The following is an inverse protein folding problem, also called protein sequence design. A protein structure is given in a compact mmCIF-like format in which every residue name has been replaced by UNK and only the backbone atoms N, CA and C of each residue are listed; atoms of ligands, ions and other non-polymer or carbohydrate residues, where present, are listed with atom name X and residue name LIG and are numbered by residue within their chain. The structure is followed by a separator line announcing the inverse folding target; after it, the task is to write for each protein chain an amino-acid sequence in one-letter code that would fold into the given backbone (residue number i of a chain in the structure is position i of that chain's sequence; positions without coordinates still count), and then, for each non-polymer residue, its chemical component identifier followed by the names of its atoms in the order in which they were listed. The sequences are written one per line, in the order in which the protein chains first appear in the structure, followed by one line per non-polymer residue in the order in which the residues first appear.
data_IF_842180107326
#
_entry.id   IF_842180107326
#
_cell.length_a   1.000
_cell.length_b   1.000
_cell.length_c   1.000
_cell.angle_alpha   90.00
_cell.angle_beta   90.00
_cell.angle_gamma   90.00
#
_symmetry.space_group_name_H-M   'P 1'
#
loop_
_entity.id
_entity.type
_entity.pdbx_description
1 polymer ?
#
# COMPACT_ATOMS: atom_id res chain seq x y z
N UNK A 1 7.87 -12.39 14.88
CA UNK A 1 7.78 -11.06 14.97
C UNK A 1 8.36 -9.85 14.92
N UNK A 2 8.40 -8.90 14.37
CA UNK A 2 9.18 -7.60 14.20
C UNK A 2 9.00 -7.13 14.68
N UNK A 3 9.83 -6.55 15.71
CA UNK A 3 9.86 -5.57 16.71
C UNK A 3 10.09 -4.26 16.15
N UNK A 4 10.54 -3.72 14.91
CA UNK A 4 10.88 -2.52 13.92
C UNK A 4 11.20 -2.89 12.47
N UNK A 5 9.73 -2.85 12.21
CA UNK A 5 9.62 -3.11 11.03
C UNK A 5 10.21 -2.28 9.89
N UNK A 6 10.73 -2.65 9.14
CA UNK A 6 11.56 -1.48 7.87
C UNK A 6 10.62 -1.22 6.97
N UNK A 7 10.45 0.13 6.50
CA UNK A 7 9.69 0.70 5.36
C UNK A 7 9.98 1.62 5.12
N UNK A 8 9.93 1.97 3.62
CA UNK A 8 10.11 2.40 2.49
C UNK A 8 9.74 4.15 2.32
N UNK A 9 10.74 5.23 2.23
CA UNK A 9 10.20 6.36 2.30
C UNK A 9 9.64 6.87 1.13
N UNK A 10 8.62 7.12 0.69
CA UNK A 10 7.83 7.09 -0.18
C UNK A 10 8.41 8.21 -1.12
N UNK A 11 9.19 9.18 -0.21
CA UNK A 11 9.53 10.30 -0.88
C UNK A 11 11.02 10.22 -1.64
N UNK A 12 12.21 9.42 -0.86
CA UNK A 12 13.75 9.38 -1.15
C UNK A 12 13.91 8.23 -1.19
N UNK A 13 13.32 7.31 -1.19
CA UNK A 13 13.54 5.58 -1.66
C UNK A 13 14.07 5.12 -0.30
N UNK A 14 14.72 5.57 0.47
CA UNK A 14 15.51 5.07 1.78
C UNK A 14 14.69 4.67 2.43
N UNK A 15 15.35 3.11 3.13
CA UNK A 15 14.46 2.38 4.06
C UNK A 15 14.97 3.06 5.47
N UNK A 16 13.69 2.93 6.34
CA UNK A 16 13.59 3.32 7.92
C UNK A 16 13.26 1.96 8.25
N UNK A 17 13.25 2.29 9.73
CA UNK A 17 13.04 1.17 10.79
C UNK A 17 12.24 2.27 12.00
N UNK A 18 11.07 1.51 12.42
CA UNK A 18 10.53 1.94 13.30
C UNK A 18 9.84 0.80 14.08
N UNK A 19 10.09 1.34 15.39
CA UNK A 19 8.96 0.38 16.75
C UNK A 19 8.18 0.35 16.75
N UNK A 20 7.64 -1.27 16.21
CA UNK A 20 5.69 -1.79 15.88
C UNK A 20 4.81 -0.81 16.83
N UNK A 21 5.42 -1.01 18.24
CA UNK A 21 4.58 -0.53 19.10
C UNK A 21 4.56 0.78 19.09
N UNK A 22 5.24 1.82 18.43
CA UNK A 22 4.80 2.90 17.98
C UNK A 22 3.97 3.39 16.85
N UNK A 23 4.19 2.53 15.90
CA UNK A 23 3.34 2.34 14.49
C UNK A 23 1.54 1.96 15.40
N UNK A 24 1.93 0.85 16.01
CA UNK A 24 0.21 0.35 16.68
C UNK A 24 -0.46 1.50 17.59
N UNK A 25 0.39 2.19 17.80
CA UNK A 25 0.15 3.53 19.17
C UNK A 25 0.11 4.69 17.56
N UNK A 26 0.01 4.79 16.63
CA UNK A 26 -0.57 5.76 15.78
C UNK A 26 0.61 6.54 15.28
N UNK A 27 1.84 7.00 15.78
CA UNK A 27 2.64 7.47 15.86
C UNK A 27 3.55 7.31 14.17
N UNK A 28 3.78 8.64 13.38
CA UNK A 28 3.75 8.77 11.88
C UNK A 28 5.51 9.33 11.87
N UNK A 29 6.63 8.55 12.19
CA UNK A 29 7.48 8.72 12.06
C UNK A 29 7.90 9.80 10.48
N UNK A 30 9.16 10.51 10.63
CA UNK A 30 9.78 11.22 9.52
C UNK A 30 11.02 9.75 8.87
N UNK A 31 11.35 10.03 7.67
CA UNK A 31 12.28 9.58 7.55
C UNK A 31 13.93 10.39 7.71
N UNK A 32 14.49 9.24 8.22
CA UNK A 32 15.92 9.55 8.76
C UNK A 32 16.54 10.12 7.75
N UNK A 33 16.82 9.94 6.48
CA UNK A 33 17.56 10.71 5.43
C UNK A 33 16.83 12.02 5.16
N UNK A 34 15.71 11.62 4.46
CA UNK A 34 14.81 13.36 3.92
C UNK A 34 14.51 13.83 4.91
N UNK A 35 13.94 13.68 5.96
CA UNK A 35 13.07 14.31 6.78
C UNK A 35 11.33 14.42 6.60
N UNK A 36 11.06 14.04 5.57
CA UNK A 36 9.68 14.25 5.27
C UNK A 36 9.07 13.01 6.26
N UNK A 37 7.68 13.20 6.51
CA UNK A 37 7.00 12.46 6.88
C UNK A 37 6.71 10.81 6.06
N UNK A 38 7.20 9.99 6.92
CA UNK A 38 7.07 8.35 6.06
C UNK A 38 5.70 8.25 5.82
N UNK A 39 4.54 8.92 6.37
CA UNK A 39 3.25 8.85 6.48
C UNK A 39 2.16 9.79 6.46
N UNK A 40 2.03 10.31 5.48
CA UNK A 40 1.08 11.53 5.49
C UNK A 40 -0.46 11.56 4.80
N UNK A 41 -1.18 10.24 5.52
CA UNK A 41 -2.26 10.05 5.41
C UNK A 41 -3.03 10.02 3.43
N UNK A 42 -1.74 9.98 2.65
CA UNK A 42 -2.35 9.71 1.47
C UNK A 42 -2.01 8.49 1.04
N UNK A 43 -2.21 7.77 -0.12
CA UNK A 43 -1.88 6.71 -0.84
C UNK A 43 -0.29 6.86 -1.20
N UNK A 44 0.51 6.00 -1.96
CA UNK A 44 1.33 6.49 -2.44
C UNK A 44 1.28 5.91 -3.65
N UNK A 45 1.96 6.76 -4.69
CA UNK A 45 1.74 6.80 -6.17
C UNK A 45 2.51 5.87 -6.79
N UNK A 46 2.87 4.61 -7.35
CA UNK A 46 3.77 3.96 -7.85
C UNK A 46 3.59 3.97 -9.21
N UNK A 47 4.20 4.53 -10.33
CA UNK A 47 4.16 5.07 -11.81
C UNK A 47 5.52 4.08 -12.33
N UNK A 48 6.18 3.23 -11.70
CA UNK A 48 7.38 2.70 -12.67
C UNK A 48 7.23 1.17 -11.90
N UNK A 49 8.33 0.40 -12.65
CA UNK A 49 8.05 -1.10 -11.75
C UNK A 49 9.66 -1.24 -10.82
N UNK A 50 9.92 -0.49 -10.75
CA UNK A 50 11.50 -0.38 -9.98
C UNK A 50 11.04 0.16 -8.68
N UNK A 51 10.19 1.21 -8.60
CA UNK A 51 9.16 1.71 -7.26
C UNK A 51 8.25 0.77 -6.48
N UNK A 52 7.86 0.12 -7.57
CA UNK A 52 6.91 -0.78 -6.94
C UNK A 52 7.36 -1.92 -6.53
N UNK A 53 8.74 -2.28 -7.09
CA UNK A 53 9.80 -3.78 -6.21
C UNK A 53 10.54 -3.07 -4.94
N UNK A 54 10.69 -1.83 -5.31
CA UNK A 54 11.52 -1.33 -3.87
C UNK A 54 10.40 -1.30 -2.90
N UNK A 55 9.25 -0.99 -2.63
CA UNK A 55 8.30 -0.66 -1.99
C UNK A 55 7.90 -1.70 -1.28
N UNK A 56 7.44 -3.05 -2.07
CA UNK A 56 7.29 -4.53 -1.70
C UNK A 56 7.89 -4.77 -0.87
N UNK A 57 9.23 -5.14 -1.68
CA UNK A 57 10.33 -6.08 -1.37
C UNK A 57 11.28 -4.98 0.01
N UNK A 58 10.88 -3.86 0.08
CA UNK A 58 11.49 -3.55 1.57
C UNK A 58 10.58 -2.97 2.63
N UNK A 59 9.50 -3.22 2.30
CA UNK A 59 8.72 -2.59 3.35
C UNK A 59 7.62 -3.83 4.17
N UNK A 60 8.27 -3.76 5.25
CA UNK A 60 7.48 -4.93 6.45
C UNK A 60 6.09 -5.00 6.78
N UNK A 61 5.59 -3.97 7.07
CA UNK A 61 4.58 -3.78 7.29
C UNK A 61 3.57 -3.88 6.16
N UNK A 62 2.19 -4.63 6.32
CA UNK A 62 1.56 -5.40 5.15
C UNK A 62 1.27 -3.69 4.53
N UNK A 63 1.43 -4.07 2.65
CA UNK A 63 1.36 -3.38 1.43
C UNK A 63 0.11 -3.59 1.20
N UNK A 64 -0.92 -3.09 1.05
CA UNK A 64 -2.10 -2.79 -0.09
C UNK A 64 -1.81 -1.86 -1.37
N UNK A 65 -1.82 -2.48 -2.44
CA UNK A 65 -1.98 -1.80 -3.65
C UNK A 65 -3.25 -2.05 -4.23
N UNK A 66 -3.63 -1.13 -4.78
CA UNK A 66 -4.41 -0.69 -5.51
C UNK A 66 -4.27 -0.55 -7.32
N UNK A 67 -4.59 -1.45 -7.69
CA UNK A 67 -4.30 -1.48 -9.80
C UNK A 67 -5.36 -0.72 -10.30
N UNK A 68 -5.15 0.44 -10.47
CA UNK A 68 -6.00 1.33 -11.52
C UNK A 68 -5.70 2.01 -12.26
N UNK A 69 -6.70 2.71 -13.00
CA UNK A 69 -6.24 3.52 -13.84
C UNK A 69 -7.12 4.94 -14.50
N UNK A 70 -6.99 5.79 -15.32
CA UNK A 70 -7.48 6.89 -15.10
C UNK A 70 -8.74 7.00 -15.40
N UNK A 71 -8.65 6.00 -17.12
CA UNK A 71 -10.31 5.83 -17.64
C UNK A 71 -11.17 5.08 -16.91
N UNK A 72 -10.94 4.28 -15.60
CA UNK A 72 -11.72 3.18 -15.01
C UNK A 72 -12.49 4.36 -14.26
N UNK A 73 -13.82 4.22 -14.74
CA UNK A 73 -15.34 4.85 -13.69
C UNK A 73 -14.89 3.90 -12.37
N UNK A 74 -15.08 2.72 -12.09
CA UNK A 74 -14.85 2.40 -10.66
C UNK A 74 -13.56 2.67 -10.19
N UNK A 75 -12.60 2.70 -10.23
CA UNK A 75 -11.39 2.62 -9.95
C UNK A 75 -11.51 4.46 -9.63
N UNK A 76 -12.08 5.38 -10.10
CA UNK A 76 -12.29 6.97 -9.96
C UNK A 76 -13.23 6.80 -8.63
N UNK A 77 -14.20 5.94 -8.76
CA UNK A 77 -15.56 5.87 -8.08
C UNK A 77 -14.52 5.51 -6.45
N UNK A 78 -13.64 4.60 -6.37
CA UNK A 78 -13.41 4.24 -5.48
C UNK A 78 -12.11 5.07 -4.57
N UNK A 79 -11.77 5.78 -5.37
CA UNK A 79 -10.38 6.79 -4.82
C UNK A 79 -11.02 7.35 -3.84
N UNK A 80 -11.65 7.99 -2.97
CA UNK A 80 -12.47 8.69 -2.06
C UNK A 80 -12.18 7.97 -0.94
N UNK A 81 -12.64 6.74 -1.18
CA UNK A 81 -12.44 5.54 0.22
C UNK A 81 -11.39 4.79 0.28
N UNK A 82 -10.17 4.66 -1.18
CA UNK A 82 -9.39 4.44 -0.90
C UNK A 82 -8.58 5.12 -0.07
N UNK A 83 -8.21 6.85 -0.49
CA UNK A 83 -7.60 7.74 0.75
C UNK A 83 -8.28 7.74 1.83
N UNK A 84 -9.51 7.18 2.21
CA UNK A 84 -10.05 7.32 3.45
C UNK A 84 -9.87 6.04 4.28
N UNK A 85 -9.43 5.26 3.93
CA UNK A 85 -8.98 4.16 3.96
C UNK A 85 -7.40 3.98 4.36
N UNK A 86 -6.71 4.61 3.86
CA UNK A 86 -5.15 4.97 4.05
C UNK A 86 -5.20 6.04 5.52
N UNK A 87 -6.05 6.83 5.71
CA UNK A 87 -6.05 7.50 7.16
C UNK A 87 -6.21 6.87 8.01
N UNK A 88 -7.46 5.76 7.63
CA UNK A 88 -7.86 4.79 8.89
C UNK A 88 -6.78 3.85 8.80
N UNK A 89 -5.79 2.93 8.28
CA UNK A 89 -4.45 1.85 8.27
C UNK A 89 -3.25 2.51 8.46
N UNK A 90 -2.78 3.58 8.22
CA UNK A 90 -1.28 3.87 8.38
C UNK A 90 -1.61 4.78 9.51
N UNK A 91 -0.38 4.29 9.98
CA UNK A 91 1.39 4.06 9.62
C UNK A 91 1.05 1.88 9.98
N UNK A 92 0.45 1.38 10.34
CA UNK A 92 -0.16 0.35 11.01
C UNK A 92 -0.01 -0.93 9.32
N UNK A 93 -0.24 -0.20 8.04
CA UNK A 93 0.06 -0.68 7.11
C UNK A 93 0.51 0.67 6.08
N UNK A 94 0.81 0.05 4.75
CA UNK A 94 0.97 1.33 3.88
C UNK A 94 -0.04 1.19 2.60
N UNK A 95 -0.83 2.10 1.99
CA UNK A 95 -1.37 1.97 1.14
C UNK A 95 -0.84 2.72 0.16
N UNK A 96 -0.57 1.95 -1.40
CA UNK A 96 -0.11 2.20 -2.68
C UNK A 96 -1.07 2.45 -3.98
N UNK A 97 -1.08 2.77 -4.78
CA UNK A 97 -1.80 3.51 -5.56
C UNK A 97 -0.53 2.56 -6.98
N UNK A 98 -1.57 1.99 -7.72
CA UNK A 98 0.00 1.47 -9.09
C UNK A 98 -0.72 1.42 -10.30
N UNK A 99 -0.51 2.59 -11.27
CA UNK A 99 -1.23 3.07 -12.80
C UNK A 99 -0.68 2.08 -13.60
N UNK A 100 -1.62 1.18 -13.64
CA UNK A 100 -1.35 0.26 -14.90
C UNK A 100 -1.33 0.71 -16.19
N UNK A 101 -1.56 1.81 -16.59
CA UNK A 101 -0.90 2.53 -17.88
C UNK A 101 0.28 2.75 -18.08
N UNK A 102 1.04 3.02 -16.62
CA UNK A 102 2.24 3.63 -16.18
C UNK A 102 3.53 2.10 -16.12
N UNK A 103 2.83 1.12 -15.85
CA UNK A 103 3.79 0.17 -15.50
C UNK A 103 2.97 -0.93 -16.04
N UNK A 104 2.73 -1.03 -17.04
CA UNK A 104 1.55 -2.64 -17.65
C UNK A 104 2.87 -3.73 -16.94
N UNK A 105 4.00 -3.79 -17.04
CA UNK A 105 4.64 -5.10 -16.55
C UNK A 105 4.17 -5.81 -15.55
N UNK A 106 3.91 -4.85 -14.26
CA UNK A 106 3.67 -5.22 -13.08
C UNK A 106 2.29 -5.57 -12.77
N UNK A 107 1.51 -4.86 -13.89
CA UNK A 107 -0.19 -5.22 -13.83
C UNK A 107 -0.14 -7.07 -15.08
N UNK A 108 0.87 -7.24 -15.48
CA UNK A 108 1.13 -8.34 -16.11
C UNK A 108 1.54 -9.41 -14.92
N UNK A 109 2.57 -9.11 -14.17
CA UNK A 109 3.70 -10.06 -13.78
C UNK A 109 1.97 -10.48 -12.52
N UNK A 110 1.24 -9.87 -12.49
CA UNK A 110 0.43 -10.16 -11.30
C UNK A 110 -1.16 -10.87 -11.87
N UNK A 111 -1.20 -10.93 -13.32
CA UNK A 111 -2.27 -11.20 -13.69
C UNK A 111 -3.50 -10.64 -13.53
N UNK A 112 -3.62 -9.19 -13.69
CA UNK A 112 -4.41 -8.27 -13.26
C UNK A 112 -5.28 -8.29 -14.38
N UNK A 113 -6.91 -9.05 -14.13
CA UNK A 113 -7.87 -9.09 -15.75
C UNK A 113 -8.84 -7.91 -15.49
N UNK A 114 -8.99 -7.54 -13.98
CA UNK A 114 -9.99 -6.09 -13.76
C UNK A 114 -9.60 -5.20 -12.53
N UNK A 115 -9.62 -4.02 -13.43
CA UNK A 115 -9.68 -3.13 -12.25
C UNK A 115 -10.89 -2.33 -11.45
N UNK A 116 -10.53 -1.89 -10.46
CA UNK A 116 -10.03 -1.90 -9.63
C UNK A 116 -9.82 -3.24 -8.98
N UNK A 117 -8.02 -3.45 -8.68
CA UNK A 117 -7.76 -5.06 -8.17
C UNK A 117 -7.18 -4.80 -7.20
N UNK A 118 -7.58 -4.76 -5.89
CA UNK A 118 -6.40 -4.58 -5.03
C UNK A 118 -5.65 -5.63 -4.44
N UNK A 119 -4.33 -6.19 -3.88
CA UNK A 119 -3.82 -6.84 -3.62
C UNK A 119 -2.94 -6.68 -2.43
N UNK A 120 -3.17 -7.55 -1.34
CA UNK A 120 -2.21 -7.28 -0.22
C UNK A 120 -0.95 -7.58 -0.03
N UNK A 121 0.07 -7.28 0.43
CA UNK A 121 1.57 -7.90 0.41
C UNK A 121 2.00 -7.95 2.03
N UNK A 122 2.41 -8.94 2.13
CA UNK A 122 3.32 -8.93 3.31
C UNK A 122 4.68 -9.51 3.00
N UNK A 123 5.59 -8.40 3.43
CA UNK A 123 7.16 -8.95 3.04
C UNK A 123 7.38 -9.57 1.37
N UNK A 124 7.11 -8.64 0.77
CA UNK A 124 7.10 -8.77 -0.55
C UNK A 124 6.04 -10.38 -0.67
N UNK A 125 5.46 -10.62 -0.13
CA UNK A 125 4.31 -11.63 -0.82
C UNK A 125 3.04 -11.58 -0.99
N UNK A 126 2.10 -12.00 -2.17
CA UNK A 126 0.69 -11.63 -1.96
C UNK A 126 -0.23 -12.54 -1.39
N UNK A 127 -0.88 -12.32 -0.36
CA UNK A 127 -1.72 -12.77 1.00
C UNK A 127 -2.80 -12.68 0.54
N UNK A 128 -3.59 -12.10 0.17
CA UNK A 128 -4.85 -11.74 -0.60
C UNK A 128 -4.76 -11.03 -1.55
N UNK A 129 -6.55 -11.04 -2.38
CA UNK A 129 -6.65 -10.23 -3.53
C UNK A 129 -8.14 -9.26 -3.62
N UNK A 130 -8.69 -8.63 -4.05
CA UNK A 130 -9.84 -8.34 -4.21
C UNK A 130 -10.07 -7.73 -5.14
N UNK A 131 -11.03 -7.77 -6.04
CA UNK A 131 -11.34 -7.13 -7.38
C UNK A 131 -12.58 -7.10 -7.31
N UNK A 132 -12.62 -4.99 -7.55
CA UNK A 132 -13.85 -4.44 -7.55
C UNK A 132 -14.18 -3.70 -6.77
N UNK A 133 -14.64 -2.07 -6.83
CA UNK A 133 -14.67 -1.32 -6.07
C UNK A 133 -15.04 -1.87 -4.27
N UNK A 134 -14.60 -1.39 -3.16
CA UNK A 134 -15.07 -1.20 -2.32
C UNK A 134 -15.13 0.05 -1.27
N UNK A 135 -15.98 0.09 0.04
CA UNK A 135 -15.93 1.16 0.67
C UNK A 135 -14.73 1.22 1.99
N UNK A 136 -14.47 2.45 2.41
CA UNK A 136 -13.29 2.40 2.89
C UNK A 136 -13.34 1.63 4.18
N UNK A 137 -15.02 0.58 4.78
CA UNK A 137 -14.95 -0.16 5.78
C UNK A 137 -14.41 -1.11 5.25
N UNK A 138 -15.14 -1.21 4.30
CA UNK A 138 -14.76 -3.20 3.29
C UNK A 138 -13.41 -3.30 2.77
N UNK A 139 -12.24 -1.86 2.69
CA UNK A 139 -11.17 -2.34 2.72
C UNK A 139 -10.64 -1.97 3.85
N UNK A 140 -10.81 -1.56 4.88
CA UNK A 140 -9.99 -2.28 6.18
C UNK A 140 -10.62 -2.87 6.51
N UNK A 141 -11.79 -4.07 6.38
CA UNK A 141 -11.95 -5.20 7.20
C UNK A 141 -11.53 -6.09 6.06
N UNK A 142 -11.25 -5.90 4.66
CA UNK A 142 -10.00 -6.82 4.09
C UNK A 142 -8.85 -6.84 4.13
N UNK A 143 -8.50 -6.02 4.68
CA UNK A 143 -7.07 -5.74 4.71
C UNK A 143 -6.47 -6.62 6.16
N UNK A 144 -7.38 -6.53 7.45
CA UNK A 144 -7.29 -6.94 8.74
C UNK A 144 -7.55 -8.60 8.55
N UNK A 145 -8.62 -8.98 7.65
CA UNK A 145 -8.50 -10.37 7.63
C UNK A 145 -7.79 -11.26 6.98
N UNK A 146 -7.20 -10.45 5.62
CA UNK A 146 -6.19 -11.01 4.87
C UNK A 146 -5.17 -11.22 5.42
N UNK A 147 -5.00 -10.16 6.27
CA UNK A 147 -3.31 -10.26 7.12
C UNK A 147 -3.56 -11.26 8.17
N UNK A 148 -4.67 -11.25 9.06
CA UNK A 148 -5.05 -11.95 10.05
C UNK A 148 -4.69 -14.30 9.53
N UNK A 149 -5.63 -13.78 8.40
CA UNK A 149 -5.29 -15.45 7.62
C UNK A 149 -3.43 -15.88 7.23
N UNK A 150 -3.28 -14.95 6.97
CA UNK A 150 -1.78 -14.97 6.45
C UNK A 150 -0.99 -15.56 7.63
#
# INVERSE_FOLDING_TARGET
MESAPTIVCPHCGAVNRAPRARLDAGDKPNCGHCHAPLFDGHPTELTTAASFDRLIGRTEVPVLVDFWAEWCGPCRAMAPHFAAATEMLEPRARLAKLDTEAAPEIAQRFNIRAIPTMILFSKGREIGRHSGAMNREAIAAFVESAFRAA
#
